data_IF_321276148110
#
_entry.id   IF_321276148110
#
_cell.length_a   1.000
_cell.length_b   1.000
_cell.length_c   1.000
_cell.angle_alpha   90.00
_cell.angle_beta   90.00
_cell.angle_gamma   90.00
#
_symmetry.space_group_name_H-M   'P 1'
#
loop_
_entity.id
_entity.type
_entity.pdbx_description
1 polymer ?
#
# COMPACT_ATOMS: atom_id res chain seq x y z
N UNK A 1 22.20 -0.91 6.71
CA UNK A 1 22.94 -2.50 6.01
C UNK A 1 21.99 -2.64 4.76
N UNK A 2 23.12 -2.85 3.86
CA UNK A 2 22.68 -3.33 2.76
C UNK A 2 21.83 -4.93 2.07
N UNK A 3 21.47 -5.15 1.22
CA UNK A 3 20.87 -6.97 1.06
C UNK A 3 20.73 -6.18 -0.55
N UNK A 4 21.63 -6.66 -1.24
CA UNK A 4 21.50 -7.30 -2.55
C UNK A 4 20.53 -8.21 -3.19
N UNK A 5 19.49 -7.92 -3.99
CA UNK A 5 18.87 -9.36 -4.09
C UNK A 5 18.90 -9.09 -6.16
N UNK A 6 19.22 -10.65 -6.23
CA UNK A 6 20.07 -10.71 -7.53
C UNK A 6 19.31 -11.70 -8.52
N UNK A 7 19.51 -11.85 -9.45
CA UNK A 7 18.76 -13.30 -10.64
C UNK A 7 17.61 -12.86 -10.71
N UNK A 8 17.23 -11.99 -11.16
CA UNK A 8 15.94 -11.46 -11.77
C UNK A 8 15.26 -12.54 -13.05
N UNK A 9 16.47 -12.04 -14.07
CA UNK A 9 16.85 -12.20 -15.23
C UNK A 9 16.41 -11.06 -15.94
N UNK A 10 15.95 -10.12 -15.40
CA UNK A 10 15.82 -8.39 -16.01
C UNK A 10 15.69 -7.34 -14.94
N UNK A 11 16.13 -6.04 -15.75
CA UNK A 11 15.85 -4.70 -14.97
C UNK A 11 14.29 -4.57 -14.26
N UNK A 12 14.58 -4.18 -13.09
CA UNK A 12 13.42 -4.45 -12.07
C UNK A 12 13.17 -2.89 -12.57
N UNK A 13 11.58 -2.60 -13.11
CA UNK A 13 11.53 -1.29 -12.70
C UNK A 13 10.18 -0.99 -11.91
N UNK A 14 9.64 -1.69 -11.13
CA UNK A 14 8.78 -1.37 -10.10
C UNK A 14 9.02 -2.75 -9.24
N UNK A 15 9.54 -2.84 -7.97
CA UNK A 15 9.27 -3.96 -6.56
C UNK A 15 8.22 -3.66 -5.42
N UNK A 16 7.36 -4.89 -5.66
CA UNK A 16 6.19 -4.28 -4.45
C UNK A 16 6.54 -5.50 -3.77
N UNK A 17 6.55 -4.92 -2.08
CA UNK A 17 6.81 -5.90 -1.20
C UNK A 17 5.61 -5.71 -0.42
N UNK A 18 5.48 -7.42 0.68
CA UNK A 18 4.49 -7.47 1.83
C UNK A 18 5.57 -8.42 2.80
N UNK A 19 5.03 -8.06 4.14
CA UNK A 19 5.36 -9.12 5.09
C UNK A 19 4.65 -8.87 6.20
N UNK A 20 5.06 -9.67 7.14
CA UNK A 20 4.14 -10.13 8.25
C UNK A 20 4.91 -10.22 10.11
N UNK A 21 5.97 -9.79 9.56
CA UNK A 21 7.27 -9.64 11.10
C UNK A 21 7.77 -11.38 11.26
N UNK A 22 7.22 -12.41 10.70
CA UNK A 22 8.29 -13.55 11.29
C UNK A 22 9.21 -13.64 10.84
N UNK A 23 9.72 -14.31 12.09
CA UNK A 23 11.59 -15.01 12.26
C UNK A 23 11.36 -16.45 10.77
N UNK A 24 10.56 -17.07 10.76
CA UNK A 24 10.16 -18.44 9.90
C UNK A 24 9.40 -18.43 9.23
N UNK A 25 9.79 -18.96 7.60
CA UNK A 25 8.51 -19.71 7.02
C UNK A 25 7.78 -20.36 7.51
N UNK A 26 5.99 -20.21 7.32
CA UNK A 26 5.03 -21.37 7.66
C UNK A 26 4.97 -21.16 8.84
N UNK A 27 5.36 -20.43 9.65
CA UNK A 27 5.04 -19.79 11.27
C UNK A 27 3.65 -18.74 11.47
N UNK A 28 3.64 -18.96 12.45
CA UNK A 28 2.70 -18.18 13.45
C UNK A 28 3.41 -16.99 14.62
N UNK A 29 2.97 -16.30 14.74
CA UNK A 29 3.45 -15.17 15.71
C UNK A 29 2.26 -14.53 16.39
N UNK A 30 2.51 -14.58 17.74
CA UNK A 30 1.47 -13.57 18.83
C UNK A 30 1.59 -12.10 17.82
N UNK A 31 0.59 -11.58 18.24
CA UNK A 31 0.78 -10.35 17.47
C UNK A 31 -0.26 -10.28 16.41
N UNK A 32 -0.75 -9.25 15.65
CA UNK A 32 -1.04 -9.35 13.95
C UNK A 32 -0.24 -8.19 13.52
N UNK A 33 0.82 -8.52 12.42
CA UNK A 33 1.61 -7.35 11.13
C UNK A 33 1.63 -7.98 9.92
N UNK A 34 1.15 -6.71 9.41
CA UNK A 34 1.04 -6.87 7.89
C UNK A 34 1.61 -5.19 7.55
N UNK A 35 2.51 -5.44 6.44
CA UNK A 35 2.70 -4.81 6.19
C UNK A 35 3.08 -4.67 4.03
N UNK A 36 2.74 -3.90 3.27
CA UNK A 36 3.07 -3.28 1.89
C UNK A 36 3.57 -2.14 1.66
N UNK A 37 4.35 -2.33 0.33
CA UNK A 37 4.99 -1.55 0.26
C UNK A 37 5.51 -1.57 -1.69
N UNK A 38 5.99 -0.21 -2.30
CA UNK A 38 6.53 -0.49 -3.42
C UNK A 38 7.53 0.27 -3.41
N UNK A 39 8.06 0.27 -4.67
CA UNK A 39 9.51 1.43 -5.15
C UNK A 39 9.29 1.12 -6.86
N UNK A 40 8.85 2.51 -7.14
CA UNK A 40 8.78 2.67 -8.68
C UNK A 40 9.88 3.28 -9.11
N UNK A 41 11.14 4.04 -8.51
CA UNK A 41 12.14 4.27 -8.43
C UNK A 41 13.65 4.35 -7.45
N UNK A 42 14.61 4.66 -7.09
CA UNK A 42 15.35 4.84 -6.09
C UNK A 42 15.41 5.74 -5.30
N UNK A 43 15.60 5.76 -3.80
CA UNK A 43 15.68 7.18 -2.93
C UNK A 43 14.32 7.59 -2.13
N UNK A 44 14.31 8.42 -1.62
CA UNK A 44 13.42 8.79 -1.05
C UNK A 44 12.09 9.98 -2.27
N UNK A 45 10.85 9.65 -2.20
CA UNK A 45 10.80 10.13 -3.14
C UNK A 45 9.66 9.37 -4.51
N UNK A 46 10.22 7.82 -4.69
CA UNK A 46 10.11 6.94 -5.30
C UNK A 46 9.08 5.57 -4.71
N UNK A 47 9.42 5.43 -3.72
CA UNK A 47 8.67 4.50 -2.79
C UNK A 47 7.77 4.93 -1.74
N UNK A 48 6.88 3.55 -1.15
CA UNK A 48 6.24 4.07 -0.58
C UNK A 48 6.02 2.51 0.00
N UNK A 49 5.38 3.03 1.54
CA UNK A 49 4.94 1.64 2.33
C UNK A 49 4.00 2.24 3.69
N UNK A 50 2.95 1.10 3.80
CA UNK A 50 1.86 1.23 4.93
C UNK A 50 2.11 -0.51 5.81
N UNK A 51 2.02 0.12 7.20
CA UNK A 51 1.77 -1.37 8.06
C UNK A 51 0.66 -1.19 9.09
N UNK A 52 0.35 -2.15 9.34
CA UNK A 52 -0.58 -2.31 10.86
C UNK A 52 -0.04 -3.33 11.20
N UNK A 53 -0.58 -2.81 12.90
CA UNK A 53 -0.02 -3.89 14.17
C UNK A 53 -1.47 -4.16 15.30
N UNK A 54 -1.55 -4.98 15.41
CA UNK A 54 -2.60 -5.19 16.33
C UNK A 54 -2.15 -6.17 17.94
N UNK A 55 -2.31 -5.87 18.41
CA UNK A 55 -1.64 -6.88 19.91
C UNK A 55 -2.54 -7.73 20.61
N UNK A 56 -2.20 -9.20 21.09
CA UNK A 56 -3.08 -9.91 21.37
C UNK A 56 -3.14 -10.21 22.81
N UNK A 57 -4.65 -10.45 23.05
CA UNK A 57 -4.67 -9.99 24.34
C UNK A 57 -4.78 -9.18 25.63
N UNK A 58 -4.74 -8.42 24.76
CA UNK A 58 -4.63 -7.02 25.17
C UNK A 58 -6.50 -6.99 25.91
N UNK A 59 -6.72 -6.26 27.27
CA UNK A 59 -7.89 -5.92 27.87
C UNK A 59 -8.79 -4.37 27.14
N UNK A 60 -7.93 -3.70 26.35
CA UNK A 60 -8.76 -3.21 25.59
C UNK A 60 -7.42 -2.97 24.16
N UNK A 61 -7.80 -2.93 22.76
CA UNK A 61 -7.62 -2.74 21.27
C UNK A 61 -6.64 -1.86 21.90
N UNK A 62 -5.37 -2.78 21.51
CA UNK A 62 -4.36 -1.74 21.17
C UNK A 62 -3.46 -2.23 19.55
N UNK A 63 -3.75 -0.99 18.91
CA UNK A 63 -3.08 -1.05 17.56
C UNK A 63 -2.86 0.02 16.65
N UNK A 64 -2.09 -0.22 15.56
CA UNK A 64 -0.45 1.00 15.04
C UNK A 64 -1.34 0.26 13.75
N UNK A 65 -0.99 1.63 13.00
CA UNK A 65 0.00 1.95 11.53
C UNK A 65 1.05 2.85 11.52
N UNK A 66 1.52 2.47 10.41
CA UNK A 66 2.41 2.95 9.44
C UNK A 66 2.22 3.38 8.48
N UNK A 67 2.91 4.63 7.96
CA UNK A 67 2.91 5.08 6.36
C UNK A 67 4.14 5.60 6.33
N UNK A 68 4.70 5.48 5.84
CA UNK A 68 6.14 6.05 5.17
C UNK A 68 6.00 6.12 3.47
N UNK A 69 6.78 7.61 3.10
CA UNK A 69 6.79 7.65 1.73
C UNK A 69 8.36 7.71 1.80
N UNK A 70 9.52 7.10 2.55
CA UNK A 70 10.94 7.45 2.36
C UNK A 70 11.31 5.86 2.33
N UNK A 71 10.53 4.95 2.26
CA UNK A 71 10.85 3.27 2.54
C UNK A 71 9.73 2.69 2.00
N UNK A 72 10.49 1.59 1.56
CA UNK A 72 9.79 0.38 0.64
C UNK A 72 9.10 -0.38 1.47
N UNK A 73 9.43 -0.80 2.53
CA UNK A 73 9.22 -1.76 3.42
C UNK A 73 8.78 -1.12 4.36
N UNK A 74 8.03 -1.18 5.42
CA UNK A 74 8.12 -0.70 7.02
C UNK A 74 7.17 -1.98 7.61
N UNK A 75 7.21 -2.20 8.60
CA UNK A 75 6.86 -3.16 9.51
C UNK A 75 6.69 -2.12 10.65
N UNK A 76 5.30 -2.34 11.36
CA UNK A 76 4.79 -1.26 12.92
C UNK A 76 5.16 -2.47 14.09
N UNK A 77 5.46 -2.22 14.76
CA UNK A 77 5.29 -2.47 16.27
C UNK A 77 4.18 -2.10 17.17
N UNK A 78 3.59 -3.14 17.74
CA UNK A 78 2.16 -2.50 18.36
C UNK A 78 2.40 -1.66 19.68
N UNK A 79 3.54 -2.36 20.39
CA UNK A 79 3.95 -1.58 21.63
C UNK A 79 4.62 -0.21 21.90
N UNK A 80 4.91 0.37 20.71
CA UNK A 80 6.01 1.57 20.76
C UNK A 80 5.51 2.39 19.77
N UNK A 81 5.57 3.81 20.17
CA UNK A 81 5.59 4.92 19.18
C UNK A 81 6.76 4.79 17.80
N UNK A 82 6.97 3.83 17.16
CA UNK A 82 8.06 3.69 16.30
C UNK A 82 7.83 2.34 15.75
N UNK A 83 8.01 2.55 14.59
CA UNK A 83 8.57 1.16 13.31
C UNK A 83 9.28 0.50 13.79
N UNK A 84 9.11 -0.95 13.43
CA UNK A 84 10.57 -1.88 13.50
C UNK A 84 11.51 -2.00 12.68
N UNK A 85 10.95 -3.13 11.02
CA UNK A 85 11.95 -2.43 10.46
C UNK A 85 11.66 -1.76 9.40
N UNK A 86 12.78 -1.36 8.66
CA UNK A 86 12.26 0.04 7.76
C UNK A 86 13.24 -0.19 5.98
N UNK A 87 12.92 -0.07 5.42
CA UNK A 87 14.32 -0.93 4.00
C UNK A 87 13.40 0.20 2.77
N UNK A 88 14.74 0.78 2.41
CA UNK A 88 14.52 1.49 1.01
C UNK A 88 14.86 1.08 -0.17
N UNK A 89 14.31 1.02 -1.31
CA UNK A 89 15.31 0.56 -2.29
C UNK A 89 16.40 1.61 -3.00
N UNK A 90 17.63 1.28 -2.76
CA UNK A 90 18.61 2.56 -3.07
C UNK A 90 19.26 2.03 -4.44
N UNK A 91 19.17 0.95 -5.29
CA UNK A 91 19.51 0.89 -6.43
C UNK A 91 18.99 -0.25 -7.15
N UNK A 92 18.94 -0.29 -8.26
CA UNK A 92 18.24 -1.49 -9.21
C UNK A 92 19.12 -1.19 -10.71
N UNK A 93 19.48 -2.36 -11.07
CA UNK A 93 20.78 -3.17 -12.46
C UNK A 93 19.71 -3.80 -13.10
N UNK A 94 20.66 -4.53 -14.37
CA UNK A 94 20.26 -4.96 -15.37
C UNK A 94 19.18 -6.74 -14.71
N UNK A 95 20.10 -6.95 -13.46
CA UNK A 95 19.22 -8.44 -13.02
C UNK A 95 18.86 -8.51 -11.07
N UNK A 96 18.88 -6.89 -10.53
CA UNK A 96 18.58 -6.83 -9.05
C UNK A 96 18.27 -5.64 -9.24
N UNK A 97 18.12 -5.83 -7.78
CA UNK A 97 17.96 -4.52 -6.62
C UNK A 97 18.55 -4.55 -5.47
N UNK A 98 18.74 -3.49 -4.76
CA UNK A 98 19.43 -3.15 -3.63
C UNK A 98 18.50 -2.52 -2.45
N UNK A 99 17.93 -3.36 -1.44
CA UNK A 99 17.61 -2.75 0.02
C UNK A 99 18.75 -1.87 0.58
N UNK A 100 18.67 -0.71 1.21
CA UNK A 100 19.24 0.09 2.62
C UNK A 100 18.23 0.01 3.76
N UNK A 101 18.77 -1.09 4.78
CA UNK A 101 18.07 -1.37 6.04
C UNK A 101 18.27 0.23 7.02
N UNK A 102 17.18 1.07 6.91
CA UNK A 102 17.50 2.00 7.46
C UNK A 102 17.28 1.73 9.36
N UNK A 103 16.46 0.85 9.72
CA UNK A 103 16.16 0.59 10.67
C UNK A 103 16.11 -1.11 10.67
N UNK A 104 16.84 -1.67 11.54
CA UNK A 104 16.79 -3.33 11.43
C UNK A 104 17.12 -3.58 12.90
N UNK A 105 16.27 -4.56 13.46
CA UNK A 105 15.91 -5.06 14.63
C UNK A 105 16.90 -6.63 14.51
N UNK A 106 16.78 -6.88 16.37
CA UNK A 106 17.85 -7.96 16.23
C UNK A 106 17.62 -9.61 15.66
N UNK A 107 16.32 -9.49 15.35
CA UNK A 107 16.01 -10.65 14.50
C UNK A 107 15.42 -10.87 12.85
N UNK A 108 15.91 -11.61 12.34
CA UNK A 108 16.00 -11.84 10.77
C UNK A 108 14.22 -11.51 10.64
N UNK A 109 13.91 -11.01 9.78
CA UNK A 109 12.55 -10.75 9.39
C UNK A 109 12.22 -11.24 8.18
N UNK A 110 11.26 -12.06 7.68
CA UNK A 110 11.04 -12.36 6.29
C UNK A 110 10.02 -11.42 5.26
N UNK A 111 10.13 -10.99 4.76
CA UNK A 111 9.53 -10.39 3.85
C UNK A 111 9.82 -10.60 1.98
N UNK A 112 8.46 -10.90 1.45
CA UNK A 112 8.16 -11.12 -0.14
C UNK A 112 8.32 -9.95 -1.15
N UNK A 113 8.75 -10.47 -1.76
CA UNK A 113 8.69 -9.11 -2.98
C UNK A 113 7.55 -9.55 -4.85
N UNK A 114 7.51 -8.91 -5.08
CA UNK A 114 7.18 -9.02 -6.69
C UNK A 114 7.94 -7.98 -7.20
N UNK A 115 8.75 -8.41 -8.21
CA UNK A 115 9.92 -7.21 -9.04
C UNK A 115 8.90 -7.43 -10.61
N UNK A 116 8.68 -6.31 -10.89
CA UNK A 116 8.14 -6.12 -12.52
C UNK A 116 8.97 -5.51 -13.54
N UNK A 117 9.29 -5.75 -14.61
CA UNK A 117 10.69 -4.95 -15.68
C UNK A 117 10.16 -5.50 -16.69
N UNK A 118 11.15 -5.27 -17.74
CA UNK A 118 11.35 -5.87 -18.97
C UNK A 118 11.20 -4.37 -19.86
N UNK A 119 10.78 -4.84 -21.18
CA UNK A 119 10.71 -4.02 -22.18
C UNK A 119 9.44 -3.41 -22.64
N UNK A 120 8.29 -4.01 -22.00
CA UNK A 120 7.13 -3.33 -22.37
C UNK A 120 6.71 -2.80 -21.30
N UNK A 121 7.27 -2.64 -19.80
CA UNK A 121 7.02 -1.50 -19.27
C UNK A 121 7.90 0.13 -19.59
N UNK A 122 7.44 0.71 -19.55
CA UNK A 122 8.48 1.97 -20.11
C UNK A 122 8.63 3.06 -18.92
N UNK A 123 7.77 2.97 -18.71
CA UNK A 123 7.66 4.30 -17.43
C UNK A 123 6.66 3.41 -16.04
N UNK A 124 7.50 4.34 -14.72
CA UNK A 124 6.41 4.20 -13.66
C UNK A 124 6.79 5.67 -13.13
N UNK A 125 5.68 5.43 -12.23
CA UNK A 125 5.34 6.49 -11.08
C UNK A 125 5.62 6.49 -9.41
N UNK A 126 5.80 7.07 -8.89
CA UNK A 126 5.05 6.78 -7.44
C UNK A 126 4.88 8.31 -7.06
N UNK A 127 3.28 8.09 -6.65
CA UNK A 127 2.64 9.68 -6.37
C UNK A 127 2.37 9.19 -5.01
N UNK A 128 2.53 10.44 -4.30
CA UNK A 128 1.65 10.56 -3.18
C UNK A 128 0.64 11.78 -3.09
N UNK A 129 -0.38 11.42 -2.60
CA UNK A 129 -1.58 12.19 -2.39
C UNK A 129 -2.22 12.37 -1.37
N UNK A 130 -2.33 13.71 -1.39
CA UNK A 130 -2.56 14.54 -0.10
C UNK A 130 -4.35 15.12 -0.37
N UNK A 131 -5.42 13.95 -0.19
CA UNK A 131 -6.86 14.34 -0.51
C UNK A 131 -7.02 16.19 -0.69
N UNK A 132 -7.61 16.55 -1.22
CA UNK A 132 -8.02 18.04 -1.28
C UNK A 132 -8.86 18.36 -0.53
N UNK A 133 -8.77 19.77 -0.05
CA UNK A 133 -10.11 20.25 0.97
C UNK A 133 -11.49 20.50 0.43
N UNK A 134 -11.57 19.70 -1.10
CA UNK A 134 -12.66 19.64 -2.06
C UNK A 134 -13.00 18.66 -2.89
N UNK A 135 -14.35 18.32 -2.81
CA UNK A 135 -14.81 17.49 -3.40
C UNK A 135 -14.81 17.88 -4.98
N UNK A 136 -14.57 16.63 -6.04
CA UNK A 136 -14.49 16.89 -7.33
C UNK A 136 -13.10 15.96 -7.94
N UNK A 137 -13.02 16.57 -9.32
CA UNK A 137 -11.78 15.96 -10.23
C UNK A 137 -10.83 16.75 -10.07
N UNK A 138 -9.53 15.86 -9.58
CA UNK A 138 -8.47 16.86 -9.85
C UNK A 138 -7.25 15.68 -10.62
N UNK A 139 -6.54 16.35 -11.64
CA UNK A 139 -5.48 15.97 -12.80
C UNK A 139 -3.78 15.64 -11.51
N UNK A 140 -3.54 14.49 -11.48
CA UNK A 140 -2.20 14.55 -11.72
C UNK A 140 -1.50 14.41 -12.32
N UNK A 141 -0.25 15.33 -13.27
CA UNK A 141 0.55 15.01 -13.90
C UNK A 141 2.36 14.17 -13.04
N UNK A 142 1.95 13.35 -14.00
CA UNK A 142 3.44 11.90 -14.82
C UNK A 142 4.17 12.31 -15.39
N UNK A 143 3.89 13.16 -16.45
CA UNK A 143 4.40 13.07 -17.87
C UNK A 143 4.54 12.02 -18.80
N UNK A 144 3.54 11.34 -18.24
CA UNK A 144 3.25 9.99 -19.70
C UNK A 144 1.51 9.84 -18.71
N UNK A 145 1.35 9.05 -19.93
CA UNK A 145 -0.31 8.04 -19.97
C UNK A 145 -0.22 6.84 -19.02
N UNK A 146 -0.76 6.57 -18.06
CA UNK A 146 -0.26 5.46 -17.54
C UNK A 146 -1.33 4.38 -18.04
N UNK A 147 -1.00 3.20 -18.12
CA UNK A 147 -1.57 2.20 -18.50
C UNK A 147 -2.32 1.00 -17.15
N UNK A 148 -1.80 1.16 -16.03
CA UNK A 148 -2.64 1.04 -14.63
C UNK A 148 -2.00 1.30 -13.53
N UNK A 149 -3.03 1.31 -12.44
CA UNK A 149 -2.39 2.21 -11.05
C UNK A 149 -2.64 0.88 -10.22
N UNK A 150 -1.95 0.71 -9.20
CA UNK A 150 -2.24 0.44 -7.84
C UNK A 150 -2.25 1.45 -6.50
N UNK A 151 -3.21 1.72 -5.90
CA UNK A 151 -3.35 2.78 -4.72
C UNK A 151 -3.11 1.97 -3.25
N UNK A 152 -2.72 2.54 -2.53
CA UNK A 152 -2.58 1.96 -1.02
C UNK A 152 -2.79 3.36 -0.44
N UNK A 153 -3.21 2.74 1.08
CA UNK A 153 -3.11 4.33 2.05
C UNK A 153 -3.81 3.69 3.59
N UNK A 154 -3.16 4.55 4.72
CA UNK A 154 -3.49 4.26 5.83
C UNK A 154 -4.12 5.28 6.64
N UNK A 155 -5.09 6.04 5.95
CA UNK A 155 -5.83 6.34 6.53
C UNK A 155 -5.10 7.98 7.73
N UNK A 156 -3.52 8.82 7.35
CA UNK A 156 -2.61 9.47 7.46
C UNK A 156 -3.18 10.61 7.29
N UNK A 157 -2.83 11.67 8.21
CA UNK A 157 -3.30 13.38 8.11
C UNK A 157 -1.90 14.33 8.41
N UNK A 158 -1.03 13.83 9.53
CA UNK A 158 -0.24 14.38 10.15
C UNK A 158 0.89 14.10 9.30
N UNK A 159 2.13 13.29 9.39
CA UNK A 159 3.07 13.63 8.76
C UNK A 159 3.58 12.18 7.45
N UNK A 160 4.47 12.68 6.17
CA UNK A 160 4.48 11.58 5.31
C UNK A 160 5.08 10.23 5.90
N UNK A 161 5.70 10.62 6.99
CA UNK A 161 6.58 9.04 7.45
C UNK A 161 5.85 9.70 8.57
N UNK A 162 4.93 8.56 9.62
CA UNK A 162 4.09 8.52 10.79
C UNK A 162 4.02 7.17 11.64
N UNK A 163 3.66 7.08 12.27
CA UNK A 163 3.23 5.83 13.56
C UNK A 163 1.45 7.13 13.96
N UNK A 164 0.49 6.20 13.78
CA UNK A 164 -1.03 6.51 14.43
C UNK A 164 -1.42 5.10 14.83
N UNK A 165 -2.69 5.46 16.25
CA UNK A 165 -3.47 4.62 16.29
C UNK A 165 -4.80 4.05 15.83
N UNK A 166 -5.54 3.48 16.07
CA UNK A 166 -6.82 2.85 14.64
C UNK A 166 -6.60 3.00 13.21
N UNK A 167 -5.73 2.05 13.53
CA UNK A 167 -5.20 2.13 11.48
C UNK A 167 -6.64 1.17 10.70
N UNK A 168 -6.34 2.04 9.65
CA UNK A 168 -7.76 1.65 8.31
C UNK A 168 -6.69 1.16 7.38
N UNK A 169 -6.91 0.50 6.71
CA UNK A 169 -6.16 0.40 5.29
C UNK A 169 -6.62 0.30 4.49
N UNK A 170 -6.47 0.46 2.86
CA UNK A 170 -6.77 -0.24 2.03
C UNK A 170 -5.86 -0.17 0.70
N UNK A 171 -6.31 -0.95 -0.07
CA UNK A 171 -5.38 -1.18 -1.54
C UNK A 171 -6.55 -1.36 -3.14
N UNK A 172 -6.65 -0.69 -3.90
CA UNK A 172 -7.19 -0.60 -4.69
C UNK A 172 -6.35 -0.65 -6.06
N UNK A 173 -7.58 -0.79 -7.04
CA UNK A 173 -6.26 -1.06 -8.69
C UNK A 173 -7.17 -0.40 -9.55
N UNK A 174 -6.70 -0.14 -10.99
CA UNK A 174 -7.53 0.59 -12.04
C UNK A 174 -6.76 0.13 -12.96
N UNK A 175 -7.66 -0.23 -14.26
CA UNK A 175 -6.91 -0.53 -15.43
C UNK A 175 -7.26 0.66 -16.75
N UNK A 176 -8.16 1.63 -16.31
CA UNK A 176 -8.50 2.45 -17.02
C UNK A 176 -10.07 2.42 -17.88
N UNK A 177 -10.58 1.07 -16.99
CA UNK A 177 -12.07 0.75 -17.75
C UNK A 177 -12.50 0.52 -16.08
N UNK A 178 -12.18 -0.46 -15.67
CA UNK A 178 -12.63 -1.28 -14.02
C UNK A 178 -12.06 -0.87 -12.93
N UNK A 179 -12.35 -0.74 -12.07
CA UNK A 179 -11.80 0.09 -10.28
C UNK A 179 -12.00 -1.34 -9.22
N UNK A 180 -11.60 -1.22 -8.60
CA UNK A 180 -11.43 -2.01 -7.33
C UNK A 180 -11.08 -1.30 -6.25
N UNK A 181 -11.22 -2.00 -4.67
CA UNK A 181 -10.78 -1.33 -4.03
C UNK A 181 -11.53 -2.20 -2.58
N UNK A 182 -10.26 -2.45 -1.35
CA UNK A 182 -10.45 -3.80 -0.42
C UNK A 182 -10.08 -2.61 0.88
N UNK A 183 -10.86 -2.53 1.81
CA UNK A 183 -10.67 -1.86 3.02
C UNK A 183 -10.64 -2.42 4.20
N UNK A 184 -10.07 -2.13 5.64
CA UNK A 184 -10.04 -2.70 6.18
C UNK A 184 -10.09 -1.91 7.35
N UNK A 185 -10.43 -1.76 8.54
CA UNK A 185 -9.96 -1.02 9.77
C UNK A 185 -10.99 -1.70 11.41
N UNK A 186 -9.74 -0.54 12.28
CA UNK A 186 -10.30 -1.11 13.55
C UNK A 186 -10.04 0.14 14.27
N UNK A 187 -10.79 0.24 15.83
CA UNK A 187 -10.32 1.67 16.69
C UNK A 187 -9.58 1.00 17.85
N UNK A 188 -8.98 2.03 18.13
CA UNK A 188 -7.74 1.83 19.17
C UNK A 188 -8.61 2.07 20.52
N UNK A 189 -8.01 1.64 21.58
CA UNK A 189 -8.41 1.52 23.17
C UNK A 189 -9.29 1.52 23.08
N UNK A 190 -10.46 0.62 22.85
CA UNK A 190 -11.75 0.41 23.26
C UNK A 190 -11.97 -1.11 23.71
N UNK A 191 -12.68 -1.19 25.11
CA UNK A 191 -12.64 -2.85 25.76
C UNK A 191 -13.62 -3.83 25.22
N UNK A 192 -14.19 -3.81 23.98
CA UNK A 192 -14.75 -4.67 23.09
C UNK A 192 -14.17 -4.03 21.58
N UNK A 193 -13.69 -5.01 20.92
CA UNK A 193 -12.61 -4.49 19.70
C UNK A 193 -14.06 -4.13 18.97
N UNK A 194 -13.38 -3.00 18.00
CA UNK A 194 -14.49 -2.83 16.75
C UNK A 194 -13.98 -3.03 15.71
N UNK A 195 -14.03 -3.92 14.59
CA UNK A 195 -13.52 -3.78 13.37
C UNK A 195 -14.74 -3.70 12.47
N UNK A 196 -13.78 -3.27 11.00
CA UNK A 196 -14.90 -2.83 9.96
C UNK A 196 -13.81 -3.62 8.82
N UNK A 197 -14.85 -4.25 7.56
CA UNK A 197 -14.25 -4.07 6.45
C UNK A 197 -15.37 -3.70 5.03
N UNK A 198 -14.74 -3.50 4.18
CA UNK A 198 -15.85 -3.24 3.09
C UNK A 198 -15.23 -3.52 1.27
N UNK A 199 -15.37 -3.97 0.50
CA UNK A 199 -15.09 -3.78 -0.93
C UNK A 199 -15.67 -2.64 -1.49
N UNK A 200 -15.17 -2.01 -2.18
CA UNK A 200 -15.13 -0.72 -3.16
C UNK A 200 -15.74 -1.51 -4.97
N UNK A 201 -16.79 -1.48 -5.41
CA UNK A 201 -16.70 -1.65 -6.60
C UNK A 201 -16.77 -0.46 -7.99
N UNK A 202 -16.34 0.52 -7.27
CA UNK A 202 -17.05 1.63 -7.80
C UNK A 202 -16.43 2.70 -7.11
N UNK A 203 -14.80 2.46 -6.57
CA UNK A 203 -13.60 3.59 -6.14
C UNK A 203 -12.43 2.46 -5.97
N UNK A 204 -11.23 3.02 -6.46
CA UNK A 204 -9.99 3.06 -6.15
C UNK A 204 -8.89 2.88 -5.13
N UNK A 205 -9.83 4.02 -4.12
CA UNK A 205 -9.61 4.48 -2.78
C UNK A 205 -10.73 4.26 -2.15
N UNK A 206 -10.37 3.86 -0.92
CA UNK A 206 -11.82 3.85 0.08
C UNK A 206 -11.28 3.62 1.74
N UNK A 207 -11.75 4.34 2.68
CA UNK A 207 -11.79 4.01 3.99
C UNK A 207 -12.87 4.04 4.63
N UNK A 208 -13.07 2.45 5.60
CA UNK A 208 -14.41 2.33 6.58
C UNK A 208 -14.12 2.41 7.50
N UNK A 209 -15.26 3.37 8.03
CA UNK A 209 -15.38 3.67 9.69
C UNK A 209 -15.62 2.15 10.43
N UNK A 210 -14.52 1.80 11.26
CA UNK A 210 -14.85 0.17 12.31
C UNK A 210 -16.32 0.37 13.16
N UNK A 211 -17.76 -0.16 12.85
CA UNK A 211 -18.91 -0.06 13.72
C UNK A 211 -19.77 0.75 13.42
N UNK A 212 -19.69 1.21 12.30
CA UNK A 212 -20.67 2.41 11.25
C UNK A 212 -20.82 1.54 9.55
N UNK A 213 -22.09 1.90 9.10
CA UNK A 213 -21.94 1.46 7.43
C UNK A 213 -20.64 3.12 6.96
N UNK A 214 -20.48 3.65 7.57
CA UNK A 214 -20.32 4.89 7.11
C UNK A 214 -18.57 4.78 6.50
N UNK A 215 -18.38 5.84 5.43
CA UNK A 215 -17.32 6.09 4.85
C UNK A 215 -16.49 7.12 5.38
N UNK A 216 -15.38 6.84 5.05
CA UNK A 216 -14.35 8.21 5.45
C UNK A 216 -13.73 8.85 4.29
N UNK A 217 -12.41 8.03 3.85
CA UNK A 217 -12.24 8.68 2.55
C UNK A 217 -12.82 8.30 1.19
N UNK A 218 -12.95 8.63 0.46
CA UNK A 218 -13.48 8.18 -1.05
C UNK A 218 -12.90 8.37 -2.54
N UNK A 219 -12.25 7.34 -3.32
CA UNK A 219 -11.39 8.33 -4.19
C UNK A 219 -11.79 7.65 -5.70
N UNK A 220 -12.37 8.24 -6.70
CA UNK A 220 -12.76 7.52 -7.93
C UNK A 220 -11.74 7.76 -9.19
N UNK A 221 -11.00 6.93 -9.52
CA UNK A 221 -10.21 6.68 -10.92
C UNK A 221 -11.06 6.95 -11.96
N UNK A 222 -11.04 7.90 -12.84
CA UNK A 222 -11.80 8.35 -13.71
C UNK A 222 -11.16 8.73 -15.17
N UNK A 223 -9.87 8.87 -15.60
CA UNK A 223 -9.81 8.68 -16.84
C UNK A 223 -7.99 8.34 -16.56
N UNK A 224 -7.15 7.89 -17.75
CA UNK A 224 -6.16 7.97 -18.23
C UNK A 224 -5.75 9.54 -19.23
N UNK A 225 -4.96 10.39 -18.66
CA UNK A 225 -4.79 11.59 -19.22
C UNK A 225 -3.15 11.42 -19.83
N UNK A 226 -2.67 11.87 -20.96
CA UNK A 226 -2.09 11.98 -21.94
C UNK A 226 -0.27 12.21 -21.55
N UNK A 227 -0.75 12.80 -19.99
CA UNK A 227 0.51 13.03 -18.90
C UNK A 227 0.02 12.76 -17.41
N UNK A 228 -0.80 11.70 -17.17
CA UNK A 228 -1.18 11.34 -15.93
C UNK A 228 -2.23 10.95 -15.51
N UNK A 229 -3.11 11.28 -14.54
CA UNK A 229 -4.70 10.18 -14.28
C UNK A 229 -5.20 11.15 -13.71
N UNK A 230 -6.62 10.97 -13.75
CA UNK A 230 -7.82 11.88 -12.86
C UNK A 230 -8.55 11.17 -11.96
N UNK A 231 -8.05 11.76 -10.90
CA UNK A 231 -8.79 11.15 -9.42
C UNK A 231 -10.13 12.10 -9.34
N UNK A 232 -11.23 11.60 -8.83
CA UNK A 232 -12.04 12.18 -8.46
C UNK A 232 -12.70 11.71 -6.79
N UNK A 233 -12.55 13.12 -6.16
CA UNK A 233 -12.59 13.11 -4.85
C UNK A 233 -13.95 13.01 -4.04
N UNK A 234 -14.36 12.12 -3.73
CA UNK A 234 -15.70 12.46 -3.32
C UNK A 234 -16.19 12.58 -1.55
N UNK A 235 -14.87 12.47 -0.99
CA UNK A 235 -15.11 13.55 0.23
C UNK A 235 -14.02 14.84 0.67
N UNK A 236 -14.54 15.50 1.46
CA UNK A 236 -13.31 16.44 2.01
C UNK A 236 -12.14 15.89 3.26
N UNK A 237 -11.03 15.77 2.67
CA UNK A 237 -10.12 15.46 3.49
C UNK A 237 -8.84 15.40 3.19
N UNK A 238 -7.72 15.41 4.26
CA UNK A 238 -6.38 15.71 4.32
C UNK A 238 -5.61 14.79 4.23
N UNK A 239 -5.74 13.41 4.29
CA UNK A 239 -5.66 12.36 4.57
C UNK A 239 -5.05 11.99 3.06
N UNK A 240 -3.88 11.16 3.30
CA UNK A 240 -2.77 10.89 2.22
C UNK A 240 -2.94 9.51 1.99
N UNK A 241 -2.35 9.21 0.57
CA UNK A 241 -2.25 7.85 -0.09
C UNK A 241 -1.46 7.63 -0.98
N UNK A 242 -1.13 6.33 -1.23
CA UNK A 242 -0.01 6.36 -3.11
C UNK A 242 -0.51 6.00 -3.92
N UNK A 243 0.08 6.32 -4.90
CA UNK A 243 0.01 5.85 -6.37
C UNK A 243 0.81 5.55 -7.12
N UNK A 244 0.74 3.93 -7.12
CA UNK A 244 2.02 3.54 -8.15
C UNK A 244 1.20 3.72 -9.25
N UNK A 245 1.63 4.36 -10.55
CA UNK A 245 1.19 4.46 -12.02
C UNK A 245 2.10 3.83 -12.59
N UNK A 246 1.47 2.89 -13.53
CA UNK A 246 2.73 1.94 -14.53
C UNK A 246 2.27 2.40 -16.24
N UNK A 247 3.37 2.34 -17.17
CA UNK A 247 2.91 2.60 -18.08
C UNK A 247 3.46 1.18 -18.87
N UNK A 248 2.81 0.61 -19.63
CA UNK A 248 3.27 -0.81 -20.51
C UNK A 248 3.09 -1.75 -19.85
N UNK A 249 2.64 -2.90 -20.58
CA UNK A 249 2.44 -4.67 -20.01
C UNK A 249 1.08 -4.48 -20.62
N UNK A 250 0.43 -5.60 -20.09
CA UNK A 250 -1.07 -5.55 -19.59
C UNK A 250 -1.39 -5.62 -18.48
N UNK A 251 -2.59 -5.02 -18.20
CA UNK A 251 -3.58 -5.31 -17.15
C UNK A 251 -4.71 -5.44 -17.09
N UNK A 252 -5.30 -6.20 -16.37
CA UNK A 252 -6.75 -6.41 -16.01
C UNK A 252 -7.35 -6.47 -14.37
N UNK A 253 -8.05 -5.34 -14.74
CA UNK A 253 -8.59 -5.58 -13.30
C UNK A 253 -9.80 -6.28 -13.00
N UNK A 254 -9.84 -7.28 -12.25
CA UNK A 254 -11.43 -8.43 -12.42
C UNK A 254 -12.17 -7.95 -10.96
N UNK A 255 -13.37 -8.04 -10.65
CA UNK A 255 -13.81 -8.83 -9.56
C UNK A 255 -14.47 -10.07 -10.14
N UNK A 256 -14.32 -10.99 -8.90
CA UNK A 256 -15.32 -12.27 -8.95
C UNK A 256 -15.68 -12.55 -7.66
N UNK A 257 -16.40 -13.53 -7.75
CA UNK A 257 -16.87 -14.44 -6.80
C UNK A 257 -16.52 -15.61 -6.71
N UNK A 258 -16.11 -16.02 -5.50
CA UNK A 258 -16.27 -17.74 -5.14
C UNK A 258 -17.07 -18.57 -5.43
N UNK A 259 -16.90 -19.55 -6.11
CA UNK A 259 -17.86 -20.59 -7.46
C UNK A 259 -18.54 -21.13 -5.68
N UNK A 260 -19.74 -21.17 -5.70
CA UNK A 260 -20.23 -22.20 -4.95
C UNK A 260 -20.35 -23.66 -4.97
N UNK A 261 -19.69 -24.00 -6.32
CA UNK A 261 -19.37 -25.11 -7.34
C UNK A 261 -18.51 -25.12 -7.74
N UNK A 262 -17.97 -26.79 -7.72
CA UNK A 262 -16.83 -26.80 -9.10
C UNK A 262 -17.18 -26.31 -10.44
N UNK A 263 -17.01 -25.15 -11.13
CA UNK A 263 -16.88 -24.66 -12.43
C UNK A 263 -15.72 -24.06 -12.92
N UNK A 264 -15.25 -24.56 -14.03
CA UNK A 264 -14.25 -23.78 -15.15
C UNK A 264 -14.79 -22.93 -15.30
N UNK A 265 -14.36 -21.35 -15.14
CA UNK A 265 -14.07 -19.94 -15.73
C UNK A 265 -13.28 -19.95 -16.74
#
# INVERSE_FOLDING_TARGET
GTQKISGLGFEPKVVIFWNTRVGSLNANAVHMMLGLGAAAGIGSGDQASISHADEDGEATSNNRRDQLWSEAIVNTVGTADASGEEGEVTAKDSDSFTITWNKITTNARYFAYKAIGGSDITDVNMSKITSPGEIGPVDYDIDFQPDALMVFGAYMSVSEDANSVTPRQCIGFYDGTNQYCAAIGMNDNVGTTVTGRRFFSDRIHGHTQPGSEDTLVQVEATAFLADGYRLDHKSISTRRFFVLAIKGGQWEVINDTEPVSDTTK
#
